data_IF_352001215804
#
_entry.id   IF_352001215804
#
_cell.length_a   1.000
_cell.length_b   1.000
_cell.length_c   1.000
_cell.angle_alpha   90.00
_cell.angle_beta   90.00
_cell.angle_gamma   90.00
#
_symmetry.space_group_name_H-M   'P 1'
#
loop_
_entity.id
_entity.type
_entity.pdbx_description
1 polymer ?
#
# COMPACT_ATOMS: atom_id res chain seq x y z
N UNK A 1 -43.11 -24.71 12.37
CA UNK A 1 -41.45 -25.25 12.83
C UNK A 1 -40.71 -25.34 11.59
N UNK A 2 -39.56 -24.26 11.21
CA UNK A 2 -39.20 -24.65 10.22
C UNK A 2 -37.87 -25.90 10.20
N UNK A 3 -37.17 -26.76 9.25
CA UNK A 3 -36.28 -27.47 9.48
C UNK A 3 -34.85 -26.84 9.20
N UNK A 4 -34.46 -26.28 9.75
CA UNK A 4 -32.99 -25.79 9.21
C UNK A 4 -32.09 -27.15 8.67
N UNK A 5 -32.25 -27.14 7.56
CA UNK A 5 -31.26 -28.32 6.82
C UNK A 5 -29.88 -27.58 7.35
N UNK A 6 -28.91 -28.82 7.72
CA UNK A 6 -27.58 -28.39 8.00
C UNK A 6 -26.60 -28.16 6.46
N UNK A 7 -26.53 -26.94 6.67
CA UNK A 7 -25.75 -25.98 5.53
C UNK A 7 -24.68 -27.18 5.74
N UNK A 8 -24.33 -28.32 4.66
CA UNK A 8 -22.67 -28.83 4.21
C UNK A 8 -22.19 -27.42 3.64
N UNK A 9 -21.78 -26.12 4.32
CA UNK A 9 -20.32 -25.62 3.95
C UNK A 9 -19.16 -26.79 3.40
N UNK A 10 -19.99 -27.21 2.23
CA UNK A 10 -18.26 -27.55 1.77
C UNK A 10 -17.31 -26.69 1.61
N UNK A 11 -16.11 -26.53 2.24
CA UNK A 11 -14.85 -26.05 1.60
C UNK A 11 -14.71 -26.00 0.20
N UNK A 12 -15.37 -24.73 -0.50
CA UNK A 12 -15.41 -24.86 -1.54
C UNK A 12 -13.60 -25.65 -2.47
N UNK A 13 -13.70 -26.21 -3.01
CA UNK A 13 -12.21 -26.94 -3.51
C UNK A 13 -11.01 -25.70 -4.34
N UNK A 14 -12.12 -24.36 -4.63
CA UNK A 14 -11.49 -23.38 -4.64
C UNK A 14 -10.62 -22.43 -3.99
N UNK A 15 -11.12 -22.48 -2.14
CA UNK A 15 -10.77 -22.10 -1.32
C UNK A 15 -9.33 -22.51 -1.23
N UNK A 16 -9.87 -24.52 -0.51
CA UNK A 16 -8.71 -24.74 -0.55
C UNK A 16 -7.45 -25.11 -1.19
N UNK A 17 -7.60 -24.86 -2.96
CA UNK A 17 -7.00 -24.58 -3.56
C UNK A 17 -6.29 -22.83 -3.51
N UNK A 18 -6.84 -22.40 -2.93
CA UNK A 18 -6.29 -20.60 -2.79
C UNK A 18 -5.37 -20.96 -1.48
N UNK A 19 -5.65 -21.50 -0.30
CA UNK A 19 -4.43 -21.79 0.46
C UNK A 19 -2.98 -22.19 0.07
N UNK A 20 -3.22 -23.07 -1.26
CA UNK A 20 -1.91 -23.65 -1.79
C UNK A 20 -1.27 -22.78 -2.67
N UNK A 21 -1.97 -21.34 -2.87
CA UNK A 21 -1.15 -20.62 -3.58
C UNK A 21 0.21 -20.29 -2.84
N UNK A 22 1.28 -20.21 -3.44
CA UNK A 22 2.55 -19.57 -3.45
C UNK A 22 2.76 -18.56 -2.71
N UNK A 23 3.24 -17.89 -1.28
CA UNK A 23 3.24 -16.79 -0.85
C UNK A 23 3.68 -15.61 -1.49
N UNK A 24 4.81 -15.74 -2.34
CA UNK A 24 5.45 -15.19 -3.46
C UNK A 24 4.36 -14.29 -4.57
N UNK A 25 3.39 -14.93 -5.19
CA UNK A 25 2.30 -14.32 -5.68
C UNK A 25 1.91 -13.42 -5.38
N UNK A 26 1.45 -13.23 -4.04
CA UNK A 26 0.84 -12.41 -3.31
C UNK A 26 1.93 -10.79 -3.14
N UNK A 27 2.77 -10.85 -3.39
CA UNK A 27 3.89 -9.84 -3.34
C UNK A 27 3.52 -8.83 -4.93
N UNK A 28 3.26 -10.08 -5.78
CA UNK A 28 2.95 -8.96 -7.16
C UNK A 28 1.85 -8.57 -7.11
N UNK A 29 1.02 -9.29 -6.82
CA UNK A 29 -0.64 -8.51 -6.39
C UNK A 29 -0.58 -7.91 -5.67
N UNK A 30 -0.02 -7.37 -4.20
CA UNK A 30 0.19 -6.07 -3.38
C UNK A 30 0.86 -5.17 -4.24
N UNK A 31 1.71 -5.07 -4.84
CA UNK A 31 2.57 -4.16 -5.69
C UNK A 31 1.85 -3.70 -6.70
N UNK A 32 0.97 -4.28 -7.33
CA UNK A 32 -0.34 -4.04 -8.44
C UNK A 32 -0.89 -3.16 -7.60
N UNK A 33 -1.89 -3.80 -6.94
CA UNK A 33 -3.20 -3.01 -5.77
C UNK A 33 -2.35 -1.88 -5.33
N UNK A 34 -1.29 -1.97 -4.75
CA UNK A 34 -0.84 -0.67 -4.06
C UNK A 34 -0.64 0.39 -5.34
N UNK A 35 -0.03 -0.14 -6.35
CA UNK A 35 0.01 1.00 -7.71
C UNK A 35 -1.37 1.72 -7.93
N UNK A 36 -1.80 0.61 -8.63
CA UNK A 36 -3.65 0.99 -8.54
C UNK A 36 -4.22 2.21 -7.95
N UNK A 37 -4.28 1.98 -6.59
CA UNK A 37 -5.26 2.79 -5.54
C UNK A 37 -3.66 3.92 -5.44
N UNK A 38 -2.71 4.07 -5.56
CA UNK A 38 -2.28 5.38 -5.55
C UNK A 38 -2.32 6.35 -6.43
N UNK A 39 -2.19 5.92 -7.64
CA UNK A 39 -2.29 6.42 -8.73
C UNK A 39 -3.45 7.67 -8.60
N UNK A 40 -4.76 7.36 -8.43
CA UNK A 40 -5.80 8.30 -8.27
C UNK A 40 -5.79 8.72 -7.30
N UNK A 41 -5.39 8.41 -6.07
CA UNK A 41 -5.22 9.60 -4.44
C UNK A 41 -4.01 10.36 -4.98
N UNK A 42 -2.92 9.66 -5.45
CA UNK A 42 -1.70 10.91 -6.07
C UNK A 42 -2.38 12.01 -6.49
N UNK A 43 -3.05 11.51 -7.90
CA UNK A 43 -4.00 13.14 -8.35
C UNK A 43 -4.72 13.90 -7.66
N UNK A 44 -5.15 13.26 -6.40
CA UNK A 44 -6.44 14.42 -5.74
C UNK A 44 -4.90 14.57 -4.80
N UNK A 45 -4.41 14.21 -4.09
CA UNK A 45 -3.16 14.85 -3.02
C UNK A 45 -2.25 15.93 -3.73
N UNK A 46 -1.94 15.77 -5.25
CA UNK A 46 -1.14 16.69 -6.64
C UNK A 46 -2.28 18.08 -6.57
N UNK A 47 -3.48 17.66 -6.43
CA UNK A 47 -4.25 18.72 -6.52
C UNK A 47 -4.88 19.43 -5.30
N UNK A 48 -4.93 18.94 -4.14
CA UNK A 48 -4.75 19.48 -2.64
C UNK A 48 -3.37 20.28 -2.25
N UNK A 49 -2.11 19.57 -2.71
CA UNK A 49 -1.35 20.55 -2.50
C UNK A 49 -1.08 21.60 -3.31
N UNK A 50 -1.36 21.66 -4.79
CA UNK A 50 -1.32 22.93 -5.18
C UNK A 50 -2.42 23.50 -4.55
N UNK A 51 -3.99 23.48 -4.34
CA UNK A 51 -4.82 24.65 -3.56
C UNK A 51 -3.59 25.05 -2.22
N UNK A 52 -2.87 24.25 -1.51
CA UNK A 52 -2.88 25.39 -0.32
C UNK A 52 -1.58 25.56 -0.38
N UNK A 53 -0.56 24.95 -1.09
CA UNK A 53 0.29 26.32 -2.10
C UNK A 53 0.66 27.41 -2.40
N UNK A 54 -1.03 27.74 -3.17
CA UNK A 54 -1.83 29.16 -3.72
C UNK A 54 -2.32 29.86 -2.55
N UNK A 55 -2.82 28.77 -1.49
CA UNK A 55 -3.41 29.73 -0.58
C UNK A 55 -2.25 30.05 0.87
N UNK A 56 -1.13 29.44 0.98
CA UNK A 56 -0.33 30.46 1.81
C UNK A 56 0.68 31.17 1.24
N UNK A 57 0.88 31.20 0.10
CA UNK A 57 1.46 31.97 -0.77
C UNK A 57 1.21 33.28 -0.96
N UNK A 58 -0.85 33.30 -0.61
CA UNK A 58 -1.93 34.68 -0.83
C UNK A 58 -0.92 35.17 0.94
N UNK A 59 -1.20 34.59 1.62
CA UNK A 59 -0.70 35.50 3.38
C UNK A 59 0.95 35.51 3.55
N UNK A 60 2.14 35.68 2.49
CA UNK A 60 3.13 36.24 2.63
C UNK A 60 4.06 35.24 2.16
N UNK A 61 5.16 35.09 2.05
CA UNK A 61 6.07 34.06 1.44
C UNK A 61 6.34 33.42 2.57
N UNK A 62 5.89 31.81 1.59
CA UNK A 62 6.32 30.58 2.83
C UNK A 62 7.62 30.42 3.50
N UNK A 63 7.66 29.74 4.36
CA UNK A 63 9.17 29.17 4.70
C UNK A 63 9.63 27.96 3.57
N UNK A 64 11.01 27.54 3.61
CA UNK A 64 10.83 26.29 2.80
C UNK A 64 10.17 24.88 3.41
N UNK A 65 10.33 25.11 4.65
CA UNK A 65 10.20 24.10 5.09
C UNK A 65 8.65 23.61 5.22
N UNK A 66 7.87 24.94 4.97
CA UNK A 66 6.00 24.88 4.88
C UNK A 66 5.71 23.96 3.47
N UNK A 67 6.56 25.09 2.65
CA UNK A 67 6.44 24.39 1.17
C UNK A 67 6.72 23.08 1.20
N UNK A 68 7.62 22.53 1.70
CA UNK A 68 8.25 21.10 1.50
C UNK A 68 6.93 20.15 1.96
N UNK A 69 6.66 20.56 3.47
CA UNK A 69 5.36 19.83 3.88
C UNK A 69 4.05 19.63 3.26
N UNK A 70 4.15 20.76 2.40
CA UNK A 70 2.37 20.90 1.66
C UNK A 70 3.16 19.97 0.15
N UNK A 71 3.89 20.05 -0.09
CA UNK A 71 4.33 19.06 -1.59
C UNK A 71 4.38 17.81 -1.00
N UNK A 72 5.27 17.26 0.00
CA UNK A 72 5.23 15.93 0.42
C UNK A 72 4.73 15.67 1.02
N UNK A 73 4.22 15.90 2.28
CA UNK A 73 3.52 15.93 2.90
C UNK A 73 2.09 14.40 2.65
N UNK A 74 1.09 15.39 1.19
CA UNK A 74 0.19 14.20 0.62
C UNK A 74 0.76 13.68 -0.29
N UNK A 75 1.98 13.43 -0.58
CA UNK A 75 2.53 12.20 -1.74
C UNK A 75 2.69 11.32 -0.61
N UNK A 76 3.38 11.33 0.43
CA UNK A 76 3.72 10.78 1.60
C UNK A 76 2.34 9.58 2.49
N UNK A 77 1.56 10.82 2.03
CA UNK A 77 0.32 9.97 2.98
C UNK A 77 -0.12 8.88 2.07
N UNK A 78 -0.64 9.46 0.99
CA UNK A 78 -1.44 8.73 0.33
C UNK A 78 -0.80 7.41 -0.43
N UNK A 79 0.73 7.50 0.27
CA UNK A 79 1.59 6.15 -0.67
C UNK A 79 1.41 5.25 0.56
N UNK A 80 1.17 6.05 1.94
CA UNK A 80 0.73 4.81 3.69
C UNK A 80 -0.59 4.53 3.23
N UNK A 81 -1.58 4.84 2.65
CA UNK A 81 -2.51 4.31 3.10
C UNK A 81 -2.63 3.82 1.85
N UNK A 82 -1.95 3.56 0.47
CA UNK A 82 -1.89 2.72 -0.75
C UNK A 82 -1.72 1.40 -0.65
N UNK A 83 -0.29 1.72 0.25
CA UNK A 83 0.69 0.63 0.54
C UNK A 83 0.18 -0.27 1.99
N UNK A 84 -0.04 0.90 3.03
CA UNK A 84 -1.14 0.20 3.75
C UNK A 84 -2.51 -0.72 3.53
N UNK A 85 -2.98 -0.31 2.31
CA UNK A 85 -4.33 -1.04 2.13
C UNK A 85 -4.39 -2.25 1.26
N UNK A 86 -3.42 -2.16 0.42
CA UNK A 86 -2.28 -3.25 -0.20
C UNK A 86 -2.01 -4.44 0.90
N UNK A 87 -1.23 -3.92 1.36
CA UNK A 87 -0.86 -4.75 2.26
C UNK A 87 -1.81 -5.37 3.10
N UNK A 88 -2.72 -4.74 3.99
CA UNK A 88 -4.03 -5.14 4.76
C UNK A 88 -4.77 -6.40 3.79
N UNK A 89 -4.92 -5.93 2.20
CA UNK A 89 -5.57 -7.24 1.48
C UNK A 89 -4.68 -8.00 1.29
N UNK A 90 -3.89 -8.37 0.80
CA UNK A 90 -2.51 -9.11 1.09
C UNK A 90 -2.88 -10.22 2.62
N UNK A 91 -2.26 -9.03 3.35
CA UNK A 91 -2.42 -9.89 4.70
C UNK A 91 -4.05 -10.40 4.94
N UNK A 92 -5.08 -10.26 4.40
CA UNK A 92 -6.29 -10.49 4.94
C UNK A 92 -6.64 -11.97 3.58
N UNK A 93 -6.29 -11.70 2.37
CA UNK A 93 -7.08 -13.09 0.97
C UNK A 93 -5.66 -13.42 1.27
N UNK A 94 -4.21 -13.06 1.43
CA UNK A 94 -2.95 -13.94 0.87
C UNK A 94 -2.72 -15.42 1.67
N UNK A 95 -3.75 -15.94 2.03
CA UNK A 95 -3.56 -17.34 2.77
C UNK A 95 -2.25 -17.35 3.58
N UNK A 96 -0.87 -18.37 3.24
CA UNK A 96 -0.36 -18.23 3.99
C UNK A 96 0.67 -16.66 3.99
N UNK A 97 0.18 -15.81 3.19
CA UNK A 97 0.98 -14.53 3.31
C UNK A 97 0.58 -13.66 4.44
N UNK A 98 1.84 -13.09 5.24
CA UNK A 98 1.57 -12.35 6.19
C UNK A 98 2.29 -11.16 6.37
N UNK A 99 2.74 -10.42 7.40
CA UNK A 99 3.00 -9.09 7.16
C UNK A 99 4.36 -9.06 6.84
N UNK A 100 5.33 -9.87 6.53
CA UNK A 100 6.72 -9.67 5.63
C UNK A 100 6.08 -9.37 4.25
N UNK A 101 5.15 -10.13 3.45
CA UNK A 101 4.37 -9.86 2.23
C UNK A 101 3.96 -9.41 1.62
N UNK A 102 3.25 -8.23 3.18
CA UNK A 102 2.94 -6.72 2.87
C UNK A 102 3.86 -5.89 2.95
N UNK A 103 5.13 -6.33 3.35
CA UNK A 103 6.29 -5.29 3.00
C UNK A 103 6.91 -5.25 2.06
N UNK A 104 7.07 -6.62 1.71
CA UNK A 104 7.81 -6.63 0.19
C UNK A 104 7.39 -6.13 -0.88
N UNK A 105 5.46 -6.66 -0.93
CA UNK A 105 4.72 -5.47 -1.86
C UNK A 105 4.90 -4.23 -1.70
N UNK A 106 4.81 -3.59 -0.62
CA UNK A 106 5.04 -1.65 -0.99
C UNK A 106 6.96 -1.51 -1.02
N UNK A 107 7.93 -2.29 -0.70
CA UNK A 107 9.40 -2.25 -1.33
C UNK A 107 9.40 -2.42 -2.48
N UNK A 108 8.60 -3.57 -3.76
CA UNK A 108 8.70 -3.63 -4.29
C UNK A 108 7.61 -2.05 -5.53
N UNK A 109 6.82 -2.12 -5.06
CA UNK A 109 6.15 -0.72 -5.39
C UNK A 109 7.08 0.62 -4.66
N UNK A 110 7.95 0.77 -4.08
CA UNK A 110 8.32 1.79 -3.51
C UNK A 110 9.69 1.60 -4.89
N UNK A 111 10.24 0.75 -5.03
CA UNK A 111 11.37 0.31 -6.01
C UNK A 111 10.78 0.80 -7.45
N UNK A 112 9.60 0.11 -8.02
CA UNK A 112 9.36 0.87 -9.45
C UNK A 112 8.69 2.15 -9.42
N UNK A 113 8.52 3.14 -8.08
CA UNK A 113 8.12 4.19 -8.16
C UNK A 113 9.51 5.19 -8.35
N UNK A 114 10.46 4.65 -7.83
CA UNK A 114 11.76 5.26 -7.68
C UNK A 114 12.36 5.25 -9.09
N UNK A 115 12.34 4.15 -9.79
CA UNK A 115 13.02 3.76 -11.28
C UNK A 115 12.24 4.56 -12.11
N UNK A 116 10.76 4.41 -11.81
CA UNK A 116 9.79 5.34 -12.75
C UNK A 116 10.53 7.07 -12.92
N UNK A 117 10.40 7.42 -11.64
CA UNK A 117 11.03 8.41 -10.93
C UNK A 117 12.47 8.92 -12.05
N UNK A 118 12.85 8.19 -11.68
CA UNK A 118 14.69 8.01 -12.22
C UNK A 118 14.60 8.14 -13.53
N UNK A 119 13.66 7.61 -14.55
CA UNK A 119 13.56 7.56 -16.06
C UNK A 119 13.12 8.70 -16.35
N UNK A 120 12.01 9.65 -15.62
CA UNK A 120 11.00 10.69 -15.71
C UNK A 120 12.57 11.78 -15.74
N UNK A 121 13.53 11.72 -14.59
CA UNK A 121 14.50 12.95 -15.01
C UNK A 121 14.15 13.64 -13.84
N UNK A 122 13.07 13.20 -13.07
CA UNK A 122 12.58 13.66 -12.15
C UNK A 122 13.36 14.42 -10.84
N UNK A 123 14.66 14.00 -10.52
CA UNK A 123 15.30 14.42 -9.77
C UNK A 123 16.20 15.03 -10.06
N UNK A 124 17.16 16.15 -9.50
CA UNK A 124 17.91 16.82 -9.87
C UNK A 124 19.47 16.19 -9.74
N UNK A 125 19.86 15.33 -8.71
CA UNK A 125 21.06 14.81 -9.08
C UNK A 125 20.62 13.30 -8.64
N UNK A 126 21.98 12.01 -8.91
CA UNK A 126 21.32 10.93 -8.40
C UNK A 126 21.47 10.17 -7.29
N UNK A 127 21.92 11.08 -6.34
CA UNK A 127 22.01 10.66 -4.81
C UNK A 127 21.11 11.56 -4.28
N UNK A 128 20.03 12.76 -4.99
CA UNK A 128 18.62 12.91 -4.65
C UNK A 128 17.68 12.02 -4.67
N UNK A 129 18.09 11.28 -5.67
CA UNK A 129 17.17 9.72 -6.74
C UNK A 129 17.46 9.20 -5.31
N UNK A 130 18.37 8.00 -5.13
CA UNK A 130 18.40 7.48 -3.76
C UNK A 130 18.25 7.66 -3.06
N UNK A 131 18.41 8.56 -2.26
CA UNK A 131 17.52 9.04 -1.20
C UNK A 131 16.19 8.91 -0.82
N UNK A 132 15.75 9.96 -2.03
CA UNK A 132 14.33 10.05 -1.98
C UNK A 132 13.62 8.46 -2.35
N UNK A 133 14.02 7.87 -2.95
CA UNK A 133 13.65 6.17 -3.35
C UNK A 133 13.85 5.42 -1.41
N UNK A 134 14.78 5.57 -1.35
CA UNK A 134 14.67 5.10 0.31
C UNK A 134 14.02 5.25 0.77
N UNK A 135 13.82 6.62 1.23
CA UNK A 135 12.34 7.47 1.91
C UNK A 135 11.30 6.78 1.73
N UNK A 136 10.77 6.69 -0.13
CA UNK A 136 9.88 6.19 -0.30
C UNK A 136 9.73 4.19 0.30
N UNK A 137 10.97 3.69 0.17
CA UNK A 137 10.83 2.52 0.67
C UNK A 137 10.73 2.14 1.91
N UNK A 138 10.92 2.93 2.52
CA UNK A 138 11.09 3.10 4.44
C UNK A 138 9.71 2.67 4.55
N UNK A 139 8.83 4.47 3.72
CA UNK A 139 7.40 4.46 4.30
C UNK A 139 6.40 3.42 3.65
N UNK A 140 6.73 3.14 2.57
CA UNK A 140 5.91 1.63 2.10
C UNK A 140 6.18 0.69 2.74
N UNK A 141 7.50 0.54 3.08
CA UNK A 141 7.54 -1.11 3.64
C UNK A 141 6.71 -1.29 4.78
N UNK A 142 7.07 -0.52 5.87
CA UNK A 142 6.51 -0.11 6.96
C UNK A 142 5.10 -0.09 6.90
N UNK A 143 4.21 1.01 5.79
CA UNK A 143 2.94 0.77 6.21
C UNK A 143 2.60 -0.23 4.96
N UNK A 144 3.28 -1.01 4.19
CA UNK A 144 2.90 -2.37 3.68
C UNK A 144 2.94 -3.34 4.96
N UNK A 145 4.20 -3.36 6.16
CA UNK A 145 3.97 -4.35 7.03
C UNK A 145 3.05 -4.50 8.04
N UNK A 146 2.76 -3.20 8.71
CA UNK A 146 1.55 -2.73 9.50
C UNK A 146 -0.40 -3.24 8.82
N UNK A 147 0.00 -2.74 7.42
CA UNK A 147 -1.21 -3.81 6.94
C UNK A 147 -1.47 -4.51 6.74
N UNK A 148 -0.38 -5.35 6.51
CA UNK A 148 -0.47 -6.64 6.49
C UNK A 148 -0.65 -7.78 7.70
N UNK A 149 0.26 -6.75 8.75
CA UNK A 149 -0.49 -7.42 10.28
C UNK A 149 -1.88 -7.34 10.75
N UNK A 150 -2.29 -6.20 10.18
CA UNK A 150 -3.86 -5.99 10.30
C UNK A 150 -4.87 -6.82 9.93
N UNK A 151 -4.23 -7.03 8.58
CA UNK A 151 -5.07 -8.05 7.29
C UNK A 151 -4.92 -9.56 7.83
N UNK A 152 -3.72 -10.05 8.38
CA UNK A 152 -3.74 -11.48 9.10
C UNK A 152 -4.55 -11.64 10.23
N UNK A 153 -5.01 -10.72 10.99
CA UNK A 153 -5.54 -10.36 12.38
C UNK A 153 -7.22 -10.13 12.05
N UNK A 154 -7.27 -9.82 10.89
CA UNK A 154 -8.85 -10.29 10.66
C UNK A 154 -9.03 -10.85 9.77
N UNK A 155 -8.51 -11.88 9.74
CA UNK A 155 -9.19 -13.69 8.92
C UNK A 155 -10.12 -13.97 9.57
N UNK A 156 -10.82 -14.80 8.64
CA UNK A 156 -11.84 -15.38 9.57
C UNK A 156 -11.38 -16.75 9.69
N UNK A 157 -11.64 -16.41 11.53
CA UNK A 157 -11.38 -17.76 12.12
C UNK A 157 -11.84 -19.19 12.04
N UNK A 158 -11.19 -20.19 10.92
CA UNK A 158 -12.00 -21.43 10.61
C UNK A 158 -11.69 -22.09 12.22
N UNK A 159 -12.65 -22.06 12.66
CA UNK A 159 -12.59 -22.57 14.22
C UNK A 159 -12.64 -24.31 13.91
N UNK A 160 -11.55 -25.40 14.07
CA UNK A 160 -12.10 -26.70 13.58
C UNK A 160 -13.55 -26.96 14.42
N UNK A 161 -14.39 -27.25 13.45
CA UNK A 161 -15.65 -28.27 15.02
C UNK A 161 -15.18 -29.41 15.33
N UNK A 162 -15.19 -29.46 16.77
CA UNK A 162 -14.24 -30.26 17.37
C UNK A 162 -15.73 -32.03 17.23
#
# INVERSE_FOLDING_TARGET
MARHLPVIQNQDPEDAAAEERSPRGWVVVGAMLGFTLWLPLLMIAQWVSAKWTVAVSSDGAPSYDALLLIQLGPVLLTLMIATGGAGGLVGRFGGRAGALHGALSGLSMAVGVGVLAVLSGSFPSLLVAVLGTLVLALVATSAGYFGGRFGVRRRPSIKPKA
#
